data_IF_198698589530
#
_entry.id   IF_198698589530
#
_cell.length_a   1.000
_cell.length_b   1.000
_cell.length_c   1.000
_cell.angle_alpha   90.00
_cell.angle_beta   90.00
_cell.angle_gamma   90.00
#
_symmetry.space_group_name_H-M   'P 1'
#
loop_
_entity.id
_entity.type
_entity.pdbx_description
1 polymer ?
#
# COMPACT_ATOMS: atom_id res chain seq x y z
N UNK A 1 -8.10 -12.69 -0.10
CA UNK A 1 -7.27 -11.69 -0.79
C UNK A 1 -6.98 -11.96 -2.37
N UNK A 2 -7.17 -11.02 -3.38
CA UNK A 2 -7.08 -10.83 -4.71
C UNK A 2 -5.73 -11.31 -5.16
N UNK A 3 -5.74 -12.69 -6.03
CA UNK A 3 -4.30 -13.26 -6.65
C UNK A 3 -3.91 -12.32 -7.27
N UNK A 4 -4.37 -11.30 -7.95
CA UNK A 4 -4.00 -10.51 -8.75
C UNK A 4 -3.04 -8.92 -8.38
N UNK A 5 -2.74 -9.14 -6.91
CA UNK A 5 -2.30 -8.07 -6.09
C UNK A 5 -1.57 -8.99 -5.18
N UNK A 6 -0.82 -10.32 -5.47
CA UNK A 6 0.00 -10.99 -4.98
C UNK A 6 1.13 -10.67 -4.24
N UNK A 7 1.76 -9.64 -4.37
CA UNK A 7 2.88 -9.85 -4.39
C UNK A 7 3.38 -7.94 -3.83
N UNK A 8 3.04 -7.10 -4.10
CA UNK A 8 3.33 -5.62 -3.69
C UNK A 8 2.13 -4.54 -3.06
N UNK A 9 0.91 -5.28 -3.29
CA UNK A 9 -0.19 -4.14 -3.07
C UNK A 9 -1.26 -5.54 -2.23
N UNK A 10 -0.80 -6.39 -1.72
CA UNK A 10 -1.51 -7.21 -1.15
C UNK A 10 -2.35 -7.19 0.41
N UNK A 11 -1.13 -6.53 0.83
CA UNK A 11 -1.48 -5.63 2.64
C UNK A 11 -2.25 -4.71 2.46
N UNK A 12 -1.99 -3.61 1.49
CA UNK A 12 -3.49 -2.24 0.92
C UNK A 12 -3.87 -3.34 0.63
N UNK A 13 -4.27 -4.54 -0.57
CA UNK A 13 -6.03 -4.71 -0.37
C UNK A 13 -6.29 -5.21 0.60
N UNK A 14 -5.75 -6.03 1.19
CA UNK A 14 -6.33 -6.22 2.53
C UNK A 14 -7.24 -5.41 3.35
N UNK A 15 -5.51 -4.47 3.65
CA UNK A 15 -6.49 -3.36 5.00
C UNK A 15 -8.00 -2.84 4.44
N UNK A 16 -7.60 -2.15 3.28
CA UNK A 16 -9.00 -1.47 2.32
C UNK A 16 -10.43 -2.31 2.31
N UNK A 17 -10.00 -3.74 2.07
CA UNK A 17 -11.04 -4.71 1.54
C UNK A 17 -11.62 -5.10 3.39
N UNK A 18 -11.04 -4.84 4.16
CA UNK A 18 -11.84 -4.33 5.96
C UNK A 18 -12.21 -3.23 6.25
N UNK A 19 -11.51 -2.31 5.80
CA UNK A 19 -12.36 -1.45 5.88
C UNK A 19 -13.46 -0.90 4.91
N UNK A 20 -13.82 -1.47 4.05
CA UNK A 20 -14.78 -1.64 2.84
C UNK A 20 -16.45 -2.30 3.62
N UNK A 21 -15.50 -3.69 3.66
CA UNK A 21 -16.76 -4.61 4.56
C UNK A 21 -17.34 -4.35 5.60
N UNK A 22 -15.99 -4.06 6.47
CA UNK A 22 -16.27 -4.47 8.07
C UNK A 22 -16.48 -3.15 8.40
N UNK A 23 -16.53 -1.92 7.86
CA UNK A 23 -16.15 -0.61 8.44
C UNK A 23 -15.40 -0.08 9.28
N UNK A 24 -14.40 -1.23 9.35
CA UNK A 24 -12.88 -0.80 10.66
C UNK A 24 -11.95 -0.51 10.08
N UNK A 25 -11.17 0.42 10.20
CA UNK A 25 -9.75 0.65 10.32
C UNK A 25 -8.59 -0.25 11.23
N UNK A 26 -7.76 -0.79 10.52
CA UNK A 26 -6.49 -1.16 11.25
C UNK A 26 -5.78 -0.43 11.10
N UNK A 27 -5.85 0.27 12.67
CA UNK A 27 -4.43 0.57 13.33
C UNK A 27 -3.35 0.31 13.94
N UNK A 28 -2.21 0.33 13.97
CA UNK A 28 -1.30 -0.78 14.63
C UNK A 28 -1.31 0.60 15.68
N UNK A 29 -1.61 0.19 16.94
CA UNK A 29 -1.44 0.81 18.49
C UNK A 29 -0.43 1.57 18.76
N UNK A 30 -0.35 2.53 18.89
CA UNK A 30 0.69 3.80 19.07
C UNK A 30 1.65 3.42 20.54
N UNK A 31 1.31 2.64 21.18
CA UNK A 31 1.94 2.24 22.46
C UNK A 31 2.83 0.77 22.03
N UNK A 32 3.12 0.34 20.76
CA UNK A 32 3.95 -0.75 20.31
C UNK A 32 4.71 -0.44 18.93
N UNK A 33 6.29 -0.65 19.24
CA UNK A 33 7.32 -0.79 18.52
C UNK A 33 6.87 -2.16 17.52
N UNK A 34 6.62 -1.67 16.11
CA UNK A 34 7.04 -2.99 15.22
C UNK A 34 8.17 -2.71 14.46
N UNK A 35 9.26 -4.08 14.51
CA UNK A 35 10.43 -3.59 13.68
C UNK A 35 10.13 -4.79 12.45
N UNK A 36 10.15 -3.54 11.83
CA UNK A 36 9.78 -4.06 9.80
C UNK A 36 11.22 -4.53 9.12
N UNK A 37 11.92 -5.84 8.72
CA UNK A 37 12.51 -6.20 8.38
C UNK A 37 12.56 -6.15 6.39
N UNK A 38 12.56 -5.08 6.18
CA UNK A 38 12.01 -4.86 4.78
C UNK A 38 12.89 -5.89 3.52
N UNK A 39 12.09 -6.59 3.13
CA UNK A 39 12.51 -6.90 1.58
C UNK A 39 13.58 -7.99 1.18
N UNK A 40 13.94 -8.44 2.91
CA UNK A 40 15.01 -9.47 3.20
C UNK A 40 14.87 -10.50 2.26
N UNK A 41 13.99 -11.56 2.24
CA UNK A 41 13.85 -12.33 1.35
C UNK A 41 13.74 -12.68 -0.32
N UNK A 42 13.34 -11.13 -0.57
CA UNK A 42 13.03 -11.00 -1.99
C UNK A 42 14.08 -10.46 -2.91
N UNK A 43 15.12 -9.86 -1.92
CA UNK A 43 15.87 -9.39 -2.98
C UNK A 43 15.50 -7.67 -3.51
N UNK A 44 16.35 -7.59 -4.44
CA UNK A 44 16.24 -6.39 -4.55
C UNK A 44 15.63 -6.45 -6.18
N UNK A 45 14.91 -5.35 -6.17
CA UNK A 45 13.41 -5.38 -7.22
C UNK A 45 14.01 -4.76 -8.49
N UNK A 46 14.90 -5.14 -8.88
CA UNK A 46 15.48 -4.61 -10.27
C UNK A 46 15.37 -5.46 -11.37
N UNK A 47 14.47 -6.34 -11.23
CA UNK A 47 14.77 -7.59 -12.71
C UNK A 47 13.32 -6.79 -13.26
N UNK A 48 13.66 -6.84 -14.83
CA UNK A 48 12.48 -6.38 -15.68
C UNK A 48 11.32 -6.69 -15.52
N UNK A 49 11.68 -8.31 -15.33
CA UNK A 49 10.18 -8.91 -14.94
C UNK A 49 9.08 -8.50 -13.48
N UNK A 50 10.12 -8.43 -12.93
CA UNK A 50 9.19 -7.63 -11.68
C UNK A 50 8.99 -6.50 -11.53
N UNK A 51 9.83 -5.29 -12.17
CA UNK A 51 9.28 -4.26 -12.51
C UNK A 51 7.77 -4.22 -13.26
N UNK A 52 7.65 -5.29 -14.51
CA UNK A 52 6.20 -5.01 -15.26
C UNK A 52 4.95 -5.37 -14.03
N UNK A 53 5.62 -6.54 -13.50
CA UNK A 53 4.92 -7.35 -12.25
C UNK A 53 4.03 -6.25 -11.61
N UNK A 54 5.05 -5.18 -10.99
CA UNK A 54 4.73 -3.78 -10.07
C UNK A 54 4.05 -2.91 -11.09
N UNK A 55 4.06 -2.48 -12.17
CA UNK A 55 3.59 -1.75 -12.35
C UNK A 55 2.01 -2.86 -13.17
N UNK A 56 1.91 -3.61 -13.46
CA UNK A 56 0.42 -4.78 -13.54
C UNK A 56 -0.33 -4.14 -12.53
N UNK A 57 0.29 -5.08 -11.17
CA UNK A 57 -0.40 -4.64 -10.18
C UNK A 57 -0.86 -3.15 -9.66
N UNK A 58 0.13 -2.52 -9.84
CA UNK A 58 -0.31 -0.99 -10.05
C UNK A 58 -1.33 -0.40 -10.03
N UNK A 59 -1.46 -0.50 -11.58
CA UNK A 59 -2.54 -0.28 -12.39
C UNK A 59 -3.61 -1.09 -12.08
N UNK A 60 -3.60 -2.32 -11.92
CA UNK A 60 -4.87 -3.15 -11.47
C UNK A 60 -5.69 -2.37 -9.77
N UNK A 61 -4.71 -2.36 -9.02
CA UNK A 61 -5.04 -1.21 -7.81
C UNK A 61 -5.54 -0.52 -7.79
N UNK A 62 -4.99 0.71 -8.19
CA UNK A 62 -5.59 2.06 -8.81
C UNK A 62 -6.89 1.36 -9.46
N UNK A 63 -7.48 1.07 -10.47
CA UNK A 63 -8.49 0.97 -11.10
C UNK A 63 -9.51 0.11 -9.75
N UNK A 64 -8.87 -0.32 -8.98
CA UNK A 64 -10.08 -1.02 -7.53
C UNK A 64 -10.27 -0.27 -6.85
N UNK A 65 -8.93 0.39 -6.12
CA UNK A 65 -9.07 1.34 -4.99
C UNK A 65 -9.42 2.80 -5.05
N UNK A 66 -8.95 3.73 -6.24
CA UNK A 66 -8.15 5.05 -5.74
C UNK A 66 -9.56 5.95 -5.74
N UNK A 67 -10.87 5.32 -5.84
CA UNK A 67 -11.98 5.94 -5.04
C UNK A 67 -11.98 5.96 -3.60
N UNK A 68 -11.30 5.09 -2.87
CA UNK A 68 -11.14 5.07 -1.14
C UNK A 68 -10.15 5.96 -0.86
N UNK A 69 -8.47 6.27 -2.09
CA UNK A 69 -7.36 6.34 -1.22
C UNK A 69 -7.44 7.86 -1.62
N UNK A 70 -8.34 8.35 -2.79
CA UNK A 70 -8.00 9.82 -2.97
C UNK A 70 -8.43 10.82 -1.66
N UNK A 71 -9.79 10.50 -1.29
CA UNK A 71 -10.30 11.06 0.19
C UNK A 71 -9.58 10.53 1.26
N UNK A 72 -8.81 9.87 1.42
CA UNK A 72 -8.32 9.51 2.61
C UNK A 72 -8.41 10.50 3.98
N UNK A 73 -8.85 10.21 5.11
CA UNK A 73 -9.39 10.93 5.98
C UNK A 73 -7.77 10.85 6.61
N UNK A 74 -7.13 10.09 6.78
CA UNK A 74 -5.68 9.81 7.40
C UNK A 74 -4.63 10.67 6.96
N UNK A 75 -4.83 10.98 5.29
CA UNK A 75 -4.01 12.00 5.02
C UNK A 75 -3.52 13.47 4.95
N UNK A 76 -2.83 14.17 6.16
CA UNK A 76 -2.38 15.59 6.41
C UNK A 76 -2.61 16.07 4.79
N UNK A 77 -3.94 16.95 5.08
CA UNK A 77 -4.14 17.99 3.75
C UNK A 77 -3.07 19.06 3.43
N UNK A 78 -2.16 19.23 4.14
CA UNK A 78 -0.99 20.25 4.50
C UNK A 78 0.02 19.81 3.30
N UNK A 79 0.07 18.24 3.09
CA UNK A 79 0.93 17.60 2.66
C UNK A 79 0.28 17.24 1.18
N UNK A 80 1.89 17.32 0.43
CA UNK A 80 1.67 17.22 -1.76
C UNK A 80 1.39 15.70 -1.71
N UNK A 81 0.29 15.69 -2.62
CA UNK A 81 0.75 14.01 -3.17
C UNK A 81 1.04 13.78 -4.10
N UNK A 82 1.64 15.07 -4.52
CA UNK A 82 2.89 15.11 -6.04
C UNK A 82 4.43 15.43 -5.80
N UNK A 83 4.82 14.85 -4.23
CA UNK A 83 5.84 15.68 -4.08
C UNK A 83 6.43 14.73 -2.65
N UNK A 84 6.99 13.77 -3.12
CA UNK A 84 8.19 13.15 -1.47
C UNK A 84 8.84 14.14 -0.93
N UNK A 85 8.44 13.39 0.64
CA UNK A 85 9.26 13.92 1.35
C UNK A 85 10.22 13.66 1.97
N UNK A 86 11.17 13.70 1.98
CA UNK A 86 12.00 13.07 2.90
C UNK A 86 12.45 13.61 4.59
N UNK A 87 12.13 12.01 5.47
CA UNK A 87 12.48 12.87 5.86
C UNK A 87 14.35 12.68 6.69
N UNK A 88 14.46 13.76 6.89
CA UNK A 88 15.92 13.77 6.92
C UNK A 88 16.21 13.61 7.70
#
# INVERSE_FOLDING_TARGET
MDEKLAVSYNDMDLCLSVRVTLHRSILVSSSGGVIHKESKSRGTSFSPELQKLLNTEAEYFDNKWLRYIRPDPYYNINLSLEKDYALL
#
